data_IF_854577370056
#
_entry.id   IF_854577370056
#
_cell.length_a   1.000
_cell.length_b   1.000
_cell.length_c   1.000
_cell.angle_alpha   90.00
_cell.angle_beta   90.00
_cell.angle_gamma   90.00
#
_symmetry.space_group_name_H-M   'P 1'
#
loop_
_entity.id
_entity.type
_entity.pdbx_description
1 polymer ?
#
# COMPACT_ATOMS: atom_id res chain seq x y z
N UNK A 1 23.57 2.45 -3.33
CA UNK A 1 22.74 2.01 -3.96
C UNK A 1 21.52 1.76 -3.33
N UNK A 2 21.27 1.74 -2.14
CA UNK A 2 19.90 1.76 -1.51
C UNK A 2 19.03 2.81 -1.14
N UNK A 3 19.74 4.30 -1.72
CA UNK A 3 18.67 5.42 -2.28
C UNK A 3 18.08 5.25 -3.47
N UNK A 4 18.79 4.53 -4.60
CA UNK A 4 18.00 4.11 -5.88
C UNK A 4 17.34 2.90 -5.71
N UNK A 5 17.86 2.02 -4.66
CA UNK A 5 16.68 0.89 -4.42
C UNK A 5 15.39 1.61 -4.00
N UNK A 6 15.61 2.29 -3.08
CA UNK A 6 14.43 2.87 -2.49
C UNK A 6 13.78 4.10 -3.49
N UNK A 7 14.30 4.20 -4.29
CA UNK A 7 13.75 5.36 -5.14
C UNK A 7 12.29 4.62 -6.31
N UNK A 8 13.24 3.17 -6.67
CA UNK A 8 12.31 1.72 -7.29
C UNK A 8 11.65 1.51 -6.73
N UNK A 9 11.62 1.30 -5.04
CA UNK A 9 10.57 0.58 -4.98
C UNK A 9 9.34 1.53 -4.76
N UNK A 10 9.14 2.75 -4.10
CA UNK A 10 8.54 4.32 -3.89
C UNK A 10 7.75 4.11 -5.73
N UNK A 11 8.58 4.22 -6.92
CA UNK A 11 7.83 3.89 -7.91
C UNK A 11 6.90 3.12 -8.02
N UNK A 12 7.59 1.98 -7.90
CA UNK A 12 6.88 0.87 -8.19
C UNK A 12 5.67 0.25 -7.10
N UNK A 13 5.72 0.77 -6.07
CA UNK A 13 4.66 0.86 -5.36
C UNK A 13 3.29 2.16 -5.55
N UNK A 14 3.93 3.04 -5.54
CA UNK A 14 3.06 4.48 -5.97
C UNK A 14 2.14 3.88 -6.93
N UNK A 15 2.92 3.71 -8.27
CA UNK A 15 2.19 3.11 -9.50
C UNK A 15 1.28 1.77 -8.83
N UNK A 16 1.80 0.50 -8.33
CA UNK A 16 0.77 -0.60 -8.13
C UNK A 16 0.04 -0.09 -7.02
N UNK A 17 -0.05 0.38 -6.35
CA UNK A 17 -1.52 0.78 -5.17
C UNK A 17 -2.59 1.99 -6.23
N UNK A 18 -1.76 2.89 -6.61
CA UNK A 18 -3.04 3.66 -7.93
C UNK A 18 -3.62 2.47 -8.74
N UNK A 19 -3.12 1.84 -9.12
CA UNK A 19 -3.77 1.20 -9.99
C UNK A 19 -4.63 -0.62 -9.70
N UNK A 20 -4.08 -0.87 -8.40
CA UNK A 20 -4.82 -1.70 -7.93
C UNK A 20 -5.56 -1.67 -7.24
N UNK A 21 -5.65 0.25 -6.51
CA UNK A 21 -7.01 1.00 -6.09
C UNK A 21 -8.18 1.21 -7.08
N UNK A 22 -7.82 1.75 -8.20
CA UNK A 22 -8.79 2.05 -9.51
C UNK A 22 -9.22 1.03 -10.04
N UNK A 23 -8.89 -0.19 -10.19
CA UNK A 23 -9.69 -1.72 -10.35
C UNK A 23 -10.13 -2.12 -9.09
N UNK A 24 -10.18 -1.94 -7.78
CA UNK A 24 -11.13 -2.05 -6.93
C UNK A 24 -12.62 -1.13 -6.92
N UNK A 25 -12.15 0.18 -7.58
CA UNK A 25 -13.40 0.99 -7.56
C UNK A 25 -13.68 0.84 -9.12
N UNK A 26 -13.37 -0.57 -9.56
CA UNK A 26 -14.53 -0.37 -10.40
C UNK A 26 -15.72 -1.18 -9.98
N UNK A 27 -17.46 -0.46 -10.57
CA UNK A 27 -18.34 -1.27 -10.09
C UNK A 27 -18.71 -2.47 -9.39
N UNK A 28 -18.25 -3.43 -10.32
CA UNK A 28 -18.46 -5.10 -10.10
C UNK A 28 -17.54 -5.24 -9.06
N UNK A 29 -16.37 -4.82 -8.67
CA UNK A 29 -15.55 -4.84 -7.66
C UNK A 29 -15.53 -4.31 -6.08
N UNK A 30 -15.84 -3.01 -6.31
CA UNK A 30 -16.34 -2.24 -5.47
C UNK A 30 -17.45 -2.55 -4.34
N UNK A 31 -18.79 -2.77 -4.98
CA UNK A 31 -19.35 -3.96 -4.01
C UNK A 31 -19.47 -4.94 -2.93
N UNK A 32 -18.51 -5.50 -3.38
CA UNK A 32 -17.81 -7.14 -3.02
C UNK A 32 -16.59 -7.14 -1.87
N UNK A 33 -15.49 -6.04 -2.46
CA UNK A 33 -14.56 -6.36 -2.25
C UNK A 33 -13.94 -4.60 -1.73
N UNK A 34 -14.00 -3.64 -2.25
CA UNK A 34 -13.69 -1.94 -2.12
C UNK A 34 -14.48 -1.39 -0.72
N UNK A 35 -15.76 -2.02 -0.74
CA UNK A 35 -16.43 -1.34 0.14
C UNK A 35 -16.02 -1.23 1.68
N UNK A 36 -15.39 -2.28 1.74
CA UNK A 36 -15.47 -2.64 3.32
C UNK A 36 -14.19 -1.37 3.91
N UNK A 37 -13.30 -1.31 2.73
CA UNK A 37 -12.28 -0.34 3.33
C UNK A 37 -12.58 1.00 3.26
N UNK A 38 -13.96 1.16 2.42
CA UNK A 38 -14.69 2.55 2.95
C UNK A 38 -15.45 2.95 3.87
N UNK A 39 -15.36 1.62 5.07
CA UNK A 39 -16.38 1.53 6.24
C UNK A 39 -16.16 2.72 7.28
N UNK A 40 -14.87 2.71 7.36
CA UNK A 40 -14.70 4.22 8.19
C UNK A 40 -14.47 5.26 7.68
N UNK A 41 -15.73 6.15 7.69
CA UNK A 41 -15.49 7.28 7.03
C UNK A 41 -14.61 8.28 7.70
N UNK A 42 -13.64 8.44 8.78
CA UNK A 42 -12.58 9.10 9.54
C UNK A 42 -11.59 8.24 9.45
N UNK A 43 -10.94 9.24 8.95
CA UNK A 43 -8.70 8.01 8.81
C UNK A 43 -8.65 8.08 10.11
N UNK A 44 -8.17 6.94 10.42
CA UNK A 44 -7.53 6.39 11.78
C UNK A 44 -6.59 5.16 11.89
N UNK A 45 -5.27 5.84 12.04
CA UNK A 45 -3.78 5.20 11.94
C UNK A 45 -4.04 3.50 11.60
N UNK A 46 -4.88 3.21 12.96
CA UNK A 46 -4.99 1.44 13.19
C UNK A 46 -5.84 0.77 12.20
N UNK A 47 -6.86 1.52 11.12
CA UNK A 47 -7.74 0.70 9.96
C UNK A 47 -6.77 1.47 9.06
N UNK A 48 -5.64 1.83 9.21
CA UNK A 48 -5.11 1.74 7.91
C UNK A 48 -4.78 0.68 6.92
N UNK A 49 -4.77 -0.36 7.05
CA UNK A 49 -4.97 -1.82 6.84
C UNK A 49 -6.10 -2.20 6.60
N UNK A 50 -8.03 -1.97 7.25
CA UNK A 50 -8.66 -2.58 7.27
C UNK A 50 -8.87 -2.44 5.99
N UNK A 51 -9.17 -3.67 4.93
CA UNK A 51 -9.67 -4.12 4.34
C UNK A 51 -10.10 -5.48 3.47
N UNK A 52 -11.01 -5.36 2.30
CA UNK A 52 -11.03 -7.52 2.04
C UNK A 52 -9.90 -7.94 1.90
N UNK A 53 -9.68 -9.14 2.03
CA UNK A 53 -8.44 -10.30 2.30
C UNK A 53 -7.77 -10.03 0.95
N UNK A 54 -8.28 -10.09 -0.58
CA UNK A 54 -7.92 -9.61 -1.86
C UNK A 54 -7.57 -8.65 -1.94
N UNK A 55 -8.14 -7.37 -1.42
CA UNK A 55 -7.73 -6.07 -1.71
C UNK A 55 -6.33 -5.53 -0.81
N UNK A 56 -6.45 -6.46 0.33
CA UNK A 56 -5.07 -6.23 0.94
C UNK A 56 -3.71 -7.26 0.69
N UNK A 57 -4.05 -8.07 0.07
CA UNK A 57 -3.25 -8.81 -0.97
C UNK A 57 -2.42 -7.77 -2.46
N UNK A 58 -3.74 -7.32 -3.12
CA UNK A 58 -3.23 -6.65 -4.02
C UNK A 58 -2.97 -5.09 -4.36
N UNK A 59 -3.52 -4.42 -2.94
CA UNK A 59 -2.73 -3.00 -2.47
C UNK A 59 -1.98 -2.79 -1.64
N UNK A 60 -1.92 -3.52 -0.89
CA UNK A 60 -1.01 -3.53 0.87
C UNK A 60 0.13 -4.44 0.36
N UNK A 61 0.23 -5.55 0.01
CA UNK A 61 0.86 -6.72 0.32
C UNK A 61 2.12 -6.65 -1.06
N UNK A 62 1.13 -6.82 -2.52
CA UNK A 62 1.96 -6.77 -3.60
C UNK A 62 3.21 -5.81 -4.33
N UNK A 63 2.56 -4.73 -4.20
CA UNK A 63 3.24 -3.27 -4.52
C UNK A 63 4.77 -3.06 -4.03
N UNK A 64 4.42 -2.89 -2.47
CA UNK A 64 5.49 -2.86 -1.67
C UNK A 64 6.56 -4.07 -1.85
N UNK A 65 6.54 -5.09 -1.99
CA UNK A 65 6.86 -6.22 -2.37
C UNK A 65 7.39 -6.29 -3.38
N UNK A 66 6.75 -5.93 -4.76
CA UNK A 66 7.26 -5.64 -5.84
C UNK A 66 9.16 -5.47 -6.25
N UNK A 67 8.79 -3.78 -5.73
CA UNK A 67 10.03 -3.07 -6.10
C UNK A 67 11.29 -4.30 -5.42
N UNK A 68 11.46 -5.22 -4.33
CA UNK A 68 12.51 -5.45 -3.35
C UNK A 68 12.33 -6.57 -4.23
N UNK A 69 11.30 -7.21 -4.84
CA UNK A 69 11.60 -8.81 -5.33
C UNK A 69 12.46 -8.66 -6.72
N UNK A 70 11.95 -7.24 -7.64
CA UNK A 70 12.79 -7.15 -8.85
C UNK A 70 14.27 -6.49 -8.71
N UNK A 71 14.24 -6.11 -7.93
CA UNK A 71 15.83 -5.42 -7.09
C UNK A 71 16.81 -6.42 -6.97
N UNK A 72 16.50 -7.49 -6.58
CA UNK A 72 16.44 -8.69 -5.10
C UNK A 72 17.42 -7.65 -4.20
N UNK A 73 16.77 -6.67 -3.48
CA UNK A 73 17.31 -6.28 -2.64
C UNK A 73 17.75 -6.98 -1.34
N UNK A 74 19.24 -6.40 -0.97
CA UNK A 74 19.29 -7.30 0.34
C UNK A 74 18.04 -7.14 1.84
N UNK A 75 18.33 -7.93 2.51
CA UNK A 75 17.19 -8.30 3.86
C UNK A 75 17.42 -6.52 4.77
N UNK A 76 18.18 -6.58 4.78
CA UNK A 76 18.42 -4.81 5.31
C UNK A 76 17.36 -3.60 4.67
N UNK A 77 17.61 -3.78 3.34
CA UNK A 77 16.77 -2.69 2.52
C UNK A 77 15.75 -3.05 2.40
N UNK A 78 15.17 -4.32 2.21
CA UNK A 78 13.87 -4.65 2.74
C UNK A 78 13.06 -4.61 4.01
N UNK A 79 13.60 -4.48 5.10
CA UNK A 79 13.10 -3.95 5.91
C UNK A 79 13.12 -2.71 6.97
N UNK A 80 13.38 -2.19 5.96
CA UNK A 80 13.93 -0.25 5.86
C UNK A 80 12.80 -0.12 5.13
N UNK A 81 12.80 -0.37 3.84
CA UNK A 81 11.67 -0.11 3.25
C UNK A 81 10.44 -0.21 3.44
N UNK A 82 9.92 -1.51 3.80
CA UNK A 82 8.74 -1.95 4.78
C UNK A 82 8.24 -1.16 5.63
N UNK A 83 9.30 -0.49 6.57
CA UNK A 83 9.20 -0.01 7.96
C UNK A 83 8.85 1.58 7.30
N UNK A 84 9.01 1.56 6.14
CA UNK A 84 8.80 3.56 5.70
C UNK A 84 7.52 3.49 5.09
N UNK A 85 7.67 2.30 3.93
CA UNK A 85 5.81 2.78 3.33
C UNK A 85 4.96 2.21 4.53
N UNK A 86 5.05 1.28 5.51
CA UNK A 86 4.04 1.16 6.63
C UNK A 86 3.75 2.69 7.53
N UNK A 87 4.96 3.25 7.93
CA UNK A 87 4.78 4.40 8.22
C UNK A 87 4.15 5.72 7.97
N UNK A 88 4.10 5.61 6.14
CA UNK A 88 4.12 6.19 5.25
C UNK A 88 2.23 5.83 5.24
N UNK A 89 2.03 4.75 5.23
CA UNK A 89 0.37 4.63 4.81
C UNK A 89 -0.27 4.69 6.69
N UNK A 90 0.31 4.41 7.54
CA UNK A 90 -0.01 4.52 9.06
C UNK A 90 -0.37 6.35 8.66
N UNK A 91 0.48 7.58 8.77
CA UNK A 91 0.71 8.45 8.36
C UNK A 91 -0.63 9.34 7.53
N UNK A 92 -0.62 8.85 6.69
CA UNK A 92 -1.72 8.86 5.45
C UNK A 92 -3.10 8.48 6.31
N UNK A 93 -3.48 7.65 7.33
CA UNK A 93 -4.19 7.34 7.66
C UNK A 93 -4.99 8.03 9.22
N UNK A 94 -3.79 8.87 9.32
CA UNK A 94 -3.78 9.55 10.75
C UNK A 94 -4.64 10.83 11.31
N UNK A 95 -4.93 10.96 9.54
CA UNK A 95 -6.12 12.16 10.21
C UNK A 95 -5.41 13.41 10.51
N UNK A 96 -4.26 13.97 10.58
CA UNK A 96 -3.17 14.87 10.67
C UNK A 96 -3.32 15.65 10.02
N UNK A 97 -3.62 15.78 8.51
CA UNK A 97 -3.16 16.31 7.48
C UNK A 97 -4.35 16.27 6.69
N UNK A 98 -6.08 16.15 7.19
CA UNK A 98 -7.47 16.60 6.61
C UNK A 98 -7.31 18.52 6.78
#
# INVERSE_FOLDING_TARGET
MILFELAVCVLVEEAGVYYAHRLFHHPRLYQHIHKQHHEWTAPIAITAIYCHPVEHICTNLLPPLLGVVLLGSHLATAWLWFSVALLFTLNAHSGFHL
#
